data_IF_902564106307
#
_entry.id   IF_902564106307
#
_cell.length_a   1.000
_cell.length_b   1.000
_cell.length_c   1.000
_cell.angle_alpha   90.00
_cell.angle_beta   90.00
_cell.angle_gamma   90.00
#
_symmetry.space_group_name_H-M   'P 1'
#
loop_
_entity.id
_entity.type
_entity.pdbx_description
1 polymer ?
#
# COMPACT_ATOMS: atom_id res chain seq x y z
N UNK A 1 -34.91 -9.66 -27.91
CA UNK A 1 -34.62 -8.83 -26.45
C UNK A 1 -33.33 -8.59 -25.59
N UNK A 2 -32.14 -9.23 -26.08
CA UNK A 2 -31.51 -9.93 -25.34
C UNK A 2 -29.94 -9.29 -25.21
N UNK A 3 -30.09 -8.52 -26.42
CA UNK A 3 -28.67 -7.43 -26.63
C UNK A 3 -28.59 -6.22 -25.29
N UNK A 4 -29.49 -5.93 -25.05
CA UNK A 4 -29.55 -4.49 -24.35
C UNK A 4 -29.34 -5.27 -22.52
N UNK A 5 -30.02 -6.58 -22.24
CA UNK A 5 -29.55 -7.20 -20.50
C UNK A 5 -27.87 -7.21 -20.54
N UNK A 6 -26.93 -8.09 -21.66
CA UNK A 6 -25.82 -8.13 -21.80
C UNK A 6 -24.65 -6.89 -21.77
N UNK A 7 -25.08 -5.86 -22.55
CA UNK A 7 -24.60 -4.64 -22.19
C UNK A 7 -24.79 -3.74 -20.76
N UNK A 8 -25.68 -4.30 -19.96
CA UNK A 8 -26.21 -3.54 -18.70
C UNK A 8 -25.29 -4.47 -17.68
N UNK A 9 -25.04 -5.50 -18.04
CA UNK A 9 -24.28 -6.88 -16.90
C UNK A 9 -22.57 -6.22 -17.36
N UNK A 10 -21.91 -5.77 -18.33
CA UNK A 10 -20.84 -5.42 -18.78
C UNK A 10 -20.35 -4.23 -18.45
N UNK A 11 -21.21 -3.17 -18.45
CA UNK A 11 -20.74 -1.51 -17.62
C UNK A 11 -21.27 -1.65 -15.92
N UNK A 12 -21.68 -2.26 -15.04
CA UNK A 12 -22.02 -2.62 -14.18
C UNK A 12 -20.69 -3.29 -13.51
N UNK A 13 -20.66 -4.56 -14.27
CA UNK A 13 -18.92 -5.53 -14.14
C UNK A 13 -17.60 -4.12 -13.99
N UNK A 14 -17.66 -3.30 -15.09
CA UNK A 14 -16.56 -2.73 -15.16
C UNK A 14 -16.62 -0.82 -14.30
N UNK A 15 -17.78 -0.77 -13.76
CA UNK A 15 -17.85 -0.25 -12.37
C UNK A 15 -17.54 -0.20 -11.41
N UNK A 16 -17.44 -1.94 -11.00
CA UNK A 16 -17.74 -2.07 -9.52
C UNK A 16 -15.84 -2.57 -9.39
N UNK A 17 -15.40 -3.18 -10.82
CA UNK A 17 -14.28 -3.08 -11.15
C UNK A 17 -13.24 -2.10 -10.71
N UNK A 18 -12.86 -0.87 -11.22
CA UNK A 18 -12.78 0.38 -11.26
C UNK A 18 -12.59 0.98 -9.68
N UNK A 19 -13.92 1.11 -9.20
CA UNK A 19 -13.95 1.86 -7.87
C UNK A 19 -13.19 0.81 -6.89
N UNK A 20 -13.29 -0.57 -7.01
CA UNK A 20 -12.27 -1.57 -6.43
C UNK A 20 -10.62 -1.46 -6.87
N UNK A 21 -10.30 -1.28 -7.87
CA UNK A 21 -9.14 -0.84 -8.03
C UNK A 21 -8.68 0.59 -7.62
N UNK A 22 -9.41 1.94 -7.48
CA UNK A 22 -9.02 2.75 -6.62
C UNK A 22 -8.72 2.82 -5.50
N UNK A 23 -10.30 2.12 -5.05
CA UNK A 23 -9.85 2.09 -3.26
C UNK A 23 -8.81 1.02 -3.08
N UNK A 24 -7.94 0.28 -3.73
CA UNK A 24 -6.71 -0.11 -3.68
C UNK A 24 -5.59 0.50 -3.27
N UNK A 25 -5.72 1.61 -4.47
CA UNK A 25 -5.13 2.84 -4.84
C UNK A 25 -4.80 3.55 -3.91
N UNK A 26 -5.83 3.85 -3.08
CA UNK A 26 -6.36 4.83 -2.09
C UNK A 26 -5.63 4.25 -0.66
N UNK A 27 -5.46 3.26 -0.82
CA UNK A 27 -5.29 2.17 0.28
C UNK A 27 -3.63 2.52 0.61
N UNK A 28 -3.14 2.09 -0.56
CA UNK A 28 -1.52 1.57 -0.73
C UNK A 28 -1.27 2.95 -0.32
N UNK A 29 -1.32 4.09 -1.15
CA UNK A 29 -0.88 5.69 -1.20
C UNK A 29 -1.08 5.77 0.64
N UNK A 30 -2.27 5.51 0.96
CA UNK A 30 -2.06 5.73 2.86
C UNK A 30 -0.99 4.94 3.54
N UNK A 31 -1.29 3.63 2.91
CA UNK A 31 -0.12 2.69 3.95
C UNK A 31 1.33 2.89 3.69
N UNK A 32 2.09 3.55 2.45
CA UNK A 32 3.17 4.40 2.61
C UNK A 32 3.49 5.16 2.94
N UNK A 33 2.28 6.40 3.26
CA UNK A 33 2.54 7.72 3.79
C UNK A 33 2.47 7.16 5.79
N UNK A 34 1.95 6.37 6.08
CA UNK A 34 2.18 5.60 7.48
C UNK A 34 3.38 5.56 7.86
N UNK A 35 3.87 4.48 6.95
CA UNK A 35 5.48 3.84 6.63
C UNK A 35 6.26 4.83 6.77
N UNK A 36 6.39 5.79 5.68
CA UNK A 36 7.18 6.67 5.61
C UNK A 36 7.58 7.40 6.82
N UNK A 37 6.14 7.88 7.50
CA UNK A 37 6.23 8.69 8.52
C UNK A 37 6.17 7.77 9.81
N UNK A 38 6.44 6.45 10.12
CA UNK A 38 7.13 6.23 10.81
C UNK A 38 8.46 6.08 10.99
N UNK A 39 8.55 5.52 9.99
CA UNK A 39 10.47 5.75 8.95
C UNK A 39 11.35 7.14 9.40
N UNK A 40 10.78 8.60 9.58
CA UNK A 40 11.37 9.73 10.00
C UNK A 40 11.04 9.65 11.67
N UNK A 41 10.21 9.50 12.11
CA UNK A 41 10.27 8.93 13.56
C UNK A 41 11.42 8.35 13.95
N UNK A 42 11.14 6.96 13.21
CA UNK A 42 12.54 6.45 13.91
C UNK A 42 13.97 6.96 13.61
N UNK A 43 14.01 7.58 12.40
CA UNK A 43 15.53 8.17 12.09
C UNK A 43 15.50 9.44 13.03
N UNK A 44 14.62 10.22 13.31
CA UNK A 44 14.95 11.44 14.27
C UNK A 44 15.15 10.57 15.84
N UNK A 45 14.74 9.43 16.24
CA UNK A 45 14.91 8.81 17.41
C UNK A 45 16.38 8.25 17.45
N UNK A 46 16.98 7.74 16.30
CA UNK A 46 17.79 6.81 16.42
C UNK A 46 19.14 7.17 15.46
N UNK A 47 18.79 8.43 14.92
CA UNK A 47 20.18 8.42 14.02
C UNK A 47 20.65 7.84 13.15
N UNK A 48 20.08 6.81 12.40
CA UNK A 48 19.83 5.84 11.20
C UNK A 48 18.55 5.26 10.73
N UNK A 49 18.65 5.34 9.16
CA UNK A 49 17.94 4.52 9.03
C UNK A 49 17.18 3.23 8.81
N UNK A 50 16.01 3.42 8.89
CA UNK A 50 15.45 1.72 8.89
C UNK A 50 16.23 1.00 8.46
N UNK A 51 16.38 -0.53 8.74
CA UNK A 51 17.34 -1.40 7.83
C UNK A 51 16.13 -2.47 7.38
N UNK A 52 15.33 -2.66 8.60
CA UNK A 52 14.09 -3.59 7.90
C UNK A 52 12.83 -2.93 8.45
N UNK A 53 11.68 -3.50 7.55
CA UNK A 53 10.24 -2.62 8.01
C UNK A 53 9.99 -3.45 9.43
N UNK A 54 10.28 -4.20 9.62
CA UNK A 54 9.73 -5.05 11.24
C UNK A 54 10.29 -4.19 12.36
N UNK A 55 11.10 -3.41 11.73
CA UNK A 55 11.79 -2.43 13.25
C UNK A 55 11.38 -1.38 13.58
N UNK A 56 9.77 -1.22 12.63
CA UNK A 56 9.39 0.29 12.80
C UNK A 56 8.06 -0.35 13.88
N UNK A 57 7.86 -1.87 14.21
CA UNK A 57 7.07 -2.28 15.12
C UNK A 57 7.74 -2.81 16.38
N UNK A 58 6.81 -2.57 17.14
CA UNK A 58 5.72 -2.09 17.65
C UNK A 58 5.77 -1.08 17.95
N UNK A 59 6.83 -0.12 18.36
CA UNK A 59 7.08 1.12 18.75
C UNK A 59 6.36 2.40 17.75
N UNK A 60 6.45 2.49 16.90
CA UNK A 60 6.53 3.46 15.82
C UNK A 60 5.02 2.74 14.06
N UNK A 61 4.54 1.25 14.63
CA UNK A 61 3.61 1.35 14.26
C UNK A 61 2.85 0.12 15.26
N UNK A 62 1.84 -0.01 15.01
CA UNK A 62 0.76 -0.97 16.13
C UNK A 62 1.24 -2.40 15.34
N UNK A 63 1.35 -2.66 14.18
CA UNK A 63 1.55 -3.38 13.19
C UNK A 63 1.80 -3.37 11.43
N UNK A 64 2.46 -3.95 10.99
CA UNK A 64 2.70 -3.56 9.26
C UNK A 64 1.19 -3.79 8.85
N UNK A 65 0.42 -2.93 7.96
CA UNK A 65 -0.21 -2.99 7.33
C UNK A 65 -0.49 -4.18 6.36
N UNK A 66 -1.54 -4.58 5.80
CA UNK A 66 -1.81 -5.36 4.91
C UNK A 66 -2.05 -4.92 3.54
N UNK A 67 -0.70 -5.46 2.43
CA UNK A 67 -1.13 -4.65 1.68
C UNK A 67 -2.26 -4.76 0.23
N UNK A 68 -2.91 -4.34 0.31
CA UNK A 68 -4.41 -4.00 -1.08
C UNK A 68 -3.85 -5.18 -2.33
N UNK A 69 -2.63 -5.17 -2.48
CA UNK A 69 -2.78 -6.19 -3.76
C UNK A 69 -2.02 -7.47 -3.48
N UNK A 70 -2.06 -8.34 -2.27
CA UNK A 70 -2.12 -9.73 -2.13
C UNK A 70 -0.45 -10.13 -1.83
N UNK A 71 0.58 -8.86 -1.43
CA UNK A 71 1.93 -8.70 -1.28
C UNK A 71 1.95 -8.50 0.19
N UNK A 72 3.35 -8.55 0.94
CA UNK A 72 3.97 -7.81 2.03
C UNK A 72 4.69 -6.87 1.76
N UNK A 73 4.09 -5.86 2.70
CA UNK A 73 5.47 -4.64 2.53
C UNK A 73 6.51 -4.95 2.64
N UNK A 74 7.92 -4.37 2.59
CA UNK A 74 9.41 -4.31 2.33
C UNK A 74 9.99 -3.08 1.92
N UNK A 75 11.28 -2.97 2.69
CA UNK A 75 12.03 -2.02 2.05
C UNK A 75 12.95 -2.58 0.85
N UNK A 76 13.15 -1.74 0.19
CA UNK A 76 13.77 -1.52 -0.84
C UNK A 76 14.68 -0.60 -1.54
N UNK A 77 16.29 -0.82 -1.89
CA UNK A 77 16.75 0.36 -2.47
C UNK A 77 16.70 0.15 -3.55
N UNK A 78 16.43 1.84 -4.07
CA UNK A 78 17.01 1.78 -5.23
C UNK A 78 16.73 3.51 -5.74
N UNK A 79 18.61 3.28 -6.68
CA UNK A 79 19.16 4.67 -6.78
C UNK A 79 19.57 5.06 -5.43
N UNK A 80 20.01 4.67 -4.41
CA UNK A 80 20.49 5.27 -3.41
C UNK A 80 19.67 5.51 -2.20
N UNK A 81 18.02 5.60 -2.72
CA UNK A 81 16.66 5.62 -1.59
C UNK A 81 16.39 4.38 -1.29
N UNK A 82 15.88 4.54 0.02
CA UNK A 82 15.07 3.57 0.44
C UNK A 82 13.72 3.51 0.34
N UNK A 83 12.91 2.77 -0.45
CA UNK A 83 11.30 2.61 -0.84
C UNK A 83 10.70 1.53 -0.19
N UNK A 84 9.41 1.74 0.02
CA UNK A 84 8.62 0.76 0.33
C UNK A 84 8.05 0.42 -0.69
N UNK A 85 8.12 -0.89 -1.36
CA UNK A 85 7.66 -1.90 -1.72
C UNK A 85 6.48 -2.91 -1.15
N UNK A 86 5.30 -3.05 -2.43
CA UNK A 86 4.46 -4.41 -1.41
C UNK A 86 4.47 -5.14 -2.72
N UNK A 87 5.45 -6.14 -2.36
CA UNK A 87 5.32 -7.55 -3.08
C UNK A 87 4.76 -8.99 -2.59
#
# INVERSE_FOLDING_TARGET
MTILFFLALFTAKFLVIDSKEMLKEDKFNFDIEIINSAMKVYFKENGKNVDAIEELVPKYLSAIPNCPYEGVYMLKERNGELIVVCE
#
